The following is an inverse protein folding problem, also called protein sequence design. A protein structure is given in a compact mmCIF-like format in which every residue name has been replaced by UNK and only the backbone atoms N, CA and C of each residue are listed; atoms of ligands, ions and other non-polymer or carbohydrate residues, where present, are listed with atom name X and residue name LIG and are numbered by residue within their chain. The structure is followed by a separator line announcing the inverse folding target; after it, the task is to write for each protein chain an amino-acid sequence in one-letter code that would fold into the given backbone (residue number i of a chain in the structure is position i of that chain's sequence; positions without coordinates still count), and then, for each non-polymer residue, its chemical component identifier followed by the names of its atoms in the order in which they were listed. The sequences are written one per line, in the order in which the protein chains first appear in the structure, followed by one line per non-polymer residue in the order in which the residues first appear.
data_IF_531161125775
#
_entry.id   IF_531161125775
#
_cell.length_a   1.000
_cell.length_b   1.000
_cell.length_c   1.000
_cell.angle_alpha   90.00
_cell.angle_beta   90.00
_cell.angle_gamma   90.00
#
_symmetry.space_group_name_H-M   'P 1'
#
loop_
_entity.id
_entity.type
_entity.pdbx_description
1 polymer ?
#
# COMPACT_ATOMS: atom_id res chain seq x y z
N UNK A 1 10.17 -12.38 -0.84
CA UNK A 1 10.08 -11.47 -0.07
C UNK A 1 8.99 -11.19 0.05
N UNK A 2 8.26 -10.46 1.59
CA UNK A 2 7.01 -9.46 1.29
C UNK A 2 7.48 -7.98 1.90
N UNK A 3 7.30 -7.17 1.54
CA UNK A 3 7.65 -5.79 1.50
C UNK A 3 6.72 -4.84 1.31
N UNK A 4 6.88 -3.20 1.73
CA UNK A 4 5.96 -2.09 1.13
C UNK A 4 6.48 -1.59 0.30
N UNK A 5 4.57 -1.22 -1.12
CA UNK A 5 5.18 -0.30 -1.98
C UNK A 5 5.37 1.38 -1.52
N UNK A 6 6.76 1.76 -1.51
CA UNK A 6 7.07 3.09 -1.28
C UNK A 6 6.61 3.95 -2.25
N UNK A 7 6.71 3.66 -3.59
CA UNK A 7 6.01 4.49 -4.28
C UNK A 7 6.07 4.03 -5.77
N UNK A 8 5.05 4.21 -6.67
CA UNK A 8 4.98 3.41 -7.95
C UNK A 8 4.40 4.61 -8.73
N UNK A 9 5.40 4.92 -9.94
CA UNK A 9 4.42 5.89 -11.43
C UNK A 9 3.80 4.99 -12.45
N UNK A 10 2.70 4.80 -11.92
CA UNK A 10 1.75 3.60 -13.27
C UNK A 10 2.01 4.52 -14.42
N UNK A 11 2.13 5.60 -14.82
CA UNK A 11 2.26 6.28 -15.67
C UNK A 11 3.73 5.57 -16.91
N UNK A 12 4.71 5.82 -16.06
CA UNK A 12 6.12 5.45 -16.14
C UNK A 12 6.49 3.91 -16.29
N UNK A 13 5.27 2.92 -15.89
CA UNK A 13 5.76 1.85 -15.53
C UNK A 13 6.62 1.33 -14.58
N UNK A 14 7.17 2.13 -13.84
CA UNK A 14 7.92 0.74 -12.46
C UNK A 14 7.71 2.46 -10.86
N UNK A 15 8.12 1.59 -10.54
CA UNK A 15 8.45 1.97 -8.74
C UNK A 15 9.64 1.43 -7.58
N UNK A 16 9.00 1.42 -6.34
CA UNK A 16 10.22 0.95 -5.58
C UNK A 16 9.51 0.37 -4.23
N UNK A 17 9.81 -0.95 -4.36
CA UNK A 17 9.46 -1.40 -3.17
C UNK A 17 10.29 -1.42 -2.09
N UNK A 18 9.96 -1.22 -0.77
CA UNK A 18 10.85 -0.65 0.19
C UNK A 18 10.87 -1.82 1.67
N UNK A 19 11.50 -1.83 2.48
CA UNK A 19 11.43 -2.75 3.44
C UNK A 19 10.77 -1.67 4.46
N UNK A 20 10.53 -2.23 5.72
CA UNK A 20 10.32 -1.68 6.83
C UNK A 20 11.14 -1.04 7.75
N UNK A 21 10.80 0.70 7.47
CA UNK A 21 11.67 1.55 7.98
C UNK A 21 12.63 2.02 6.56
N UNK A 22 12.56 1.66 5.72
CA UNK A 22 13.20 2.04 4.54
C UNK A 22 14.99 1.68 4.19
N UNK A 23 14.91 0.62 4.95
CA UNK A 23 16.48 0.54 4.96
C UNK A 23 17.25 -0.23 3.60
N UNK A 24 16.27 -1.01 3.02
CA UNK A 24 16.58 -1.50 1.41
C UNK A 24 15.67 -1.40 0.54
N UNK A 25 16.45 -0.76 -0.38
CA UNK A 25 14.82 -0.30 -1.97
C UNK A 25 15.46 -1.54 -2.89
N UNK A 26 13.92 -1.74 -2.99
CA UNK A 26 13.88 -2.67 -4.64
C UNK A 26 13.13 -1.84 -5.50
N UNK A 27 14.27 -2.50 -6.61
CA UNK A 27 13.11 -1.62 -8.07
C UNK A 27 12.49 -2.48 -8.66
N UNK A 28 11.26 -1.96 -8.93
CA UNK A 28 10.10 -2.56 -9.97
C UNK A 28 9.62 -1.94 -10.68
N UNK A 29 9.87 -2.87 -12.06
CA UNK A 29 9.09 -2.92 -13.18
C UNK A 29 7.73 -3.53 -13.44
N UNK A 30 6.74 -2.56 -14.10
CA UNK A 30 5.13 -3.08 -14.67
C UNK A 30 5.79 -4.62 -14.82
N UNK A 31 6.61 -4.86 -15.98
CA UNK A 31 6.46 -6.48 -16.72
C UNK A 31 6.63 -7.57 -15.36
N UNK A 32 7.33 -6.83 -14.36
CA UNK A 32 7.77 -7.81 -12.94
C UNK A 32 6.65 -8.24 -12.26
N UNK A 33 5.40 -7.30 -12.24
CA UNK A 33 4.03 -7.39 -11.41
C UNK A 33 3.17 -8.56 -12.42
N UNK A 34 2.84 -9.86 -11.50
CA UNK A 34 2.11 -10.99 -11.48
C UNK A 34 0.76 -10.40 -11.41
N UNK A 35 0.30 -10.04 -12.50
CA UNK A 35 -1.69 -9.56 -11.97
C UNK A 35 -2.52 -9.50 -13.30
N UNK A 36 -3.88 -9.51 -13.40
CA UNK A 36 -4.75 -9.75 -14.54
C UNK A 36 -4.39 -8.28 -14.46
N UNK A 37 -4.80 -7.73 -15.97
CA UNK A 37 -5.18 -6.15 -16.19
C UNK A 37 -4.10 -5.50 -16.25
N UNK A 38 -4.68 -4.66 -16.11
CA UNK A 38 -3.53 -3.43 -15.84
C UNK A 38 -2.44 -3.56 -14.71
N UNK A 39 -1.07 -3.77 -14.80
CA UNK A 39 -0.76 -3.74 -13.40
C UNK A 39 0.06 -2.98 -13.45
N UNK A 40 -0.61 -2.26 -12.20
CA UNK A 40 -0.40 -1.42 -11.25
C UNK A 40 -0.15 -1.60 -9.79
N UNK A 41 0.64 -0.47 -8.96
CA UNK A 41 0.86 -0.57 -7.58
C UNK A 41 0.07 0.58 -7.13
N UNK A 42 -0.30 0.81 -5.45
CA UNK A 42 -0.20 1.86 -5.46
C UNK A 42 0.74 1.76 -3.64
N UNK A 43 1.14 3.21 -3.70
CA UNK A 43 2.08 3.51 -2.24
C UNK A 43 1.13 2.83 -1.29
N UNK A 44 2.02 1.80 -0.34
CA UNK A 44 1.26 1.61 0.76
C UNK A 44 0.71 -0.01 0.66
N UNK A 45 1.14 -0.71 -0.58
CA UNK A 45 0.80 -2.11 -1.24
C UNK A 45 1.48 -2.91 -0.38
N UNK A 46 1.19 -4.29 -0.01
CA UNK A 46 1.94 -5.25 0.54
C UNK A 46 1.90 -6.21 -0.62
N UNK A 47 3.60 -6.38 -1.01
CA UNK A 47 3.59 -7.35 -2.11
C UNK A 47 4.66 -8.23 -1.41
N UNK A 48 4.35 -9.43 -2.46
CA UNK A 48 5.58 -10.41 -2.42
C UNK A 48 5.77 -10.51 -3.65
N UNK A 49 7.56 -10.56 -3.82
CA UNK A 49 8.54 -10.76 -4.75
C UNK A 49 9.39 -11.40 -4.55
N UNK A 50 10.31 -11.73 -6.04
CA UNK A 50 11.94 -12.40 -5.45
C UNK A 50 12.82 -11.31 -5.26
N UNK A 51 13.79 -11.59 -5.48
CA UNK A 51 14.90 -10.47 -5.70
C UNK A 51 15.79 -10.98 -6.20
N UNK A 52 16.38 -10.15 -7.16
CA UNK A 52 17.67 -10.76 -8.05
C UNK A 52 18.43 -9.49 -8.15
N UNK A 53 19.91 -9.52 -8.49
CA UNK A 53 20.85 -8.41 -8.67
C UNK A 53 20.87 -7.58 -9.72
N UNK A 54 20.64 -6.18 -9.79
CA UNK A 54 20.25 -5.78 -11.11
C UNK A 54 21.73 -5.37 -11.62
N UNK A 55 21.94 -5.07 -13.19
CA UNK A 55 23.08 -4.40 -13.98
C UNK A 55 23.41 -3.42 -13.37
N UNK A 56 22.82 -2.52 -13.03
CA UNK A 56 22.92 -1.02 -12.96
C UNK A 56 22.92 -0.93 -10.87
N UNK A 57 23.64 -2.43 -10.11
CA UNK A 57 24.15 -2.31 -9.08
C UNK A 57 22.46 -2.26 -8.22
N UNK A 58 21.54 -2.37 -8.05
CA UNK A 58 20.15 -2.46 -7.52
C UNK A 58 19.65 -3.46 -7.32
N UNK A 59 18.52 -3.72 -6.42
CA UNK A 59 18.09 -4.84 -6.23
C UNK A 59 16.54 -4.99 -7.01
N UNK A 60 16.75 -5.71 -7.92
CA UNK A 60 15.33 -6.10 -8.41
C UNK A 60 14.23 -7.05 -8.20
N UNK A 61 13.19 -6.45 -7.95
CA UNK A 61 11.80 -7.21 -7.77
C UNK A 61 10.76 -7.71 -9.07
N UNK A 62 11.39 -9.25 -8.67
CA UNK A 62 10.74 -10.04 -9.92
C UNK A 62 9.80 -10.77 -9.47
N UNK A 63 8.75 -11.02 -9.67
CA UNK A 63 7.68 -12.56 -9.37
C UNK A 63 6.46 -11.40 -8.41
N UNK A 64 6.36 -10.05 -9.09
CA UNK A 64 5.79 -9.15 -7.82
C UNK A 64 4.27 -9.60 -7.61
N UNK A 65 3.89 -10.36 -6.30
CA UNK A 65 2.31 -10.44 -6.59
C UNK A 65 2.25 -9.47 -5.57
N UNK A 66 0.79 -9.53 -5.99
CA UNK A 66 0.07 -8.10 -4.61
C UNK A 66 -0.18 -9.56 -4.08
N UNK A 67 -0.04 -8.93 -2.33
CA UNK A 67 -0.70 -9.36 -0.66
C UNK A 67 -1.66 -8.81 -0.64
N UNK A 68 -1.61 -7.68 -0.23
CA UNK A 68 -2.43 -6.77 0.38
C UNK A 68 -2.64 -5.08 -0.50
N UNK A 69 -3.45 -4.80 -1.30
CA UNK A 69 -3.50 -3.68 -1.66
C UNK A 69 -4.35 -2.62 -1.16
N UNK A 70 -4.16 -1.36 -1.65
CA UNK A 70 -5.38 -0.02 -1.21
C UNK A 70 -6.35 -0.46 -2.25
N UNK A 71 -6.42 -1.13 -3.38
CA UNK A 71 -7.37 -1.41 -4.70
C UNK A 71 -8.58 -2.61 -3.72
N UNK A 72 -7.86 -3.57 -3.37
CA UNK A 72 -8.41 -5.01 -2.92
C UNK A 72 -9.49 -4.01 -1.54
N UNK A 73 -8.58 -3.47 -1.04
CA UNK A 73 -9.58 -2.50 0.70
C UNK A 73 -10.20 -1.98 0.11
N UNK A 74 -10.52 -1.48 -1.45
CA UNK A 74 -10.98 -0.06 -1.64
C UNK A 74 -12.70 -1.08 -1.96
N UNK A 75 -12.03 -2.20 -3.07
CA UNK A 75 -13.26 -2.74 -3.60
C UNK A 75 -14.04 -3.44 -2.55
N UNK A 76 -13.19 -3.92 -1.63
CA UNK A 76 -13.99 -4.67 -0.32
C UNK A 76 -15.33 -3.46 0.36
N UNK A 77 -14.69 -2.45 0.60
CA UNK A 77 -15.72 -1.47 1.12
C UNK A 77 -16.78 -0.97 0.24
N UNK A 78 -16.40 -0.89 -1.30
CA UNK A 78 -17.68 -0.38 -1.68
C UNK A 78 -18.65 -1.53 -2.03
N UNK A 79 -18.73 -2.78 -1.56
CA UNK A 79 -19.60 -4.00 -1.33
C UNK A 79 -20.48 -3.49 -0.39
N UNK A 80 -19.79 -2.57 0.93
CA UNK A 80 -20.84 -2.10 1.59
C UNK A 80 -21.27 -0.75 1.49
N UNK A 81 -21.17 0.22 0.28
CA UNK A 81 -21.61 1.55 0.20
C UNK A 81 -20.52 2.40 0.73
N UNK A 82 -18.93 1.82 1.28
CA UNK A 82 -18.25 2.26 2.17
C UNK A 82 -16.83 2.56 1.18
N UNK A 83 -15.90 4.18 1.49
CA UNK A 83 -15.33 4.35 0.69
C UNK A 83 -13.81 5.24 1.32
N UNK A 84 -12.73 4.83 0.76
CA UNK A 84 -11.63 5.60 2.09
C UNK A 84 -11.31 6.64 1.49
N UNK A 85 -11.13 7.78 2.36
CA UNK A 85 -10.88 8.88 2.36
C UNK A 85 -9.22 9.32 2.70
N UNK A 86 -8.10 9.81 2.42
CA UNK A 86 -6.63 9.93 2.83
C UNK A 86 -7.13 11.66 3.52
N UNK A 87 -6.51 11.22 4.92
CA UNK A 87 -6.21 12.16 5.96
C UNK A 87 -4.90 13.13 5.22
N UNK A 88 -5.48 14.20 5.18
CA UNK A 88 -4.58 14.82 4.74
C UNK A 88 -2.96 15.28 6.17
N UNK A 89 -1.64 15.00 6.03
CA UNK A 89 -0.99 15.32 6.83
C UNK A 89 -0.81 17.06 7.49
N UNK A 90 -1.38 17.46 8.80
CA UNK A 90 -1.21 18.19 9.16
C UNK A 90 -0.50 18.32 10.11
N UNK A 91 0.25 19.68 11.45
CA UNK A 91 1.34 19.56 11.90
C UNK A 91 0.75 18.97 13.44
N UNK A 92 -0.28 17.85 13.64
CA UNK A 92 -0.95 16.87 14.50
C UNK A 92 -1.22 15.85 13.74
N UNK A 93 -0.63 15.52 12.70
CA UNK A 93 -1.02 14.00 12.11
C UNK A 93 0.27 13.11 13.04
N UNK A 94 -0.26 12.32 13.75
CA UNK A 94 0.80 11.34 14.32
C UNK A 94 0.92 10.05 13.99
N UNK A 95 -0.08 9.87 12.95
CA UNK A 95 -0.14 8.61 12.14
C UNK A 95 0.83 8.08 10.93
N UNK A 96 1.88 7.27 11.35
CA UNK A 96 2.93 6.67 10.00
C UNK A 96 2.56 5.53 9.76
N UNK A 97 2.67 5.71 8.27
CA UNK A 97 2.69 4.24 7.58
C UNK A 97 4.31 3.46 7.72
N UNK A 98 4.51 2.34 7.51
CA UNK A 98 5.37 1.47 8.05
C UNK A 98 6.18 1.89 7.08
N UNK A 99 6.74 2.90 6.36
CA UNK A 99 7.73 3.64 6.05
C UNK A 99 7.99 4.96 7.02
N UNK A 100 7.64 5.44 7.91
CA UNK A 100 7.53 6.88 8.77
C UNK A 100 6.92 7.69 7.64
N UNK A 101 6.24 7.43 6.77
CA UNK A 101 5.72 8.60 6.33
C UNK A 101 4.29 9.09 6.68
N UNK A 102 4.13 10.72 6.88
CA UNK A 102 2.69 10.77 7.39
C UNK A 102 1.55 10.86 6.44
N UNK A 103 0.82 9.66 6.83
CA UNK A 103 -0.34 8.99 6.31
C UNK A 103 -1.38 8.49 6.81
N UNK A 104 -2.75 8.44 7.31
CA UNK A 104 -3.65 8.22 7.90
C UNK A 104 -5.10 8.39 6.43
N UNK A 105 -5.82 7.17 6.73
CA UNK A 105 -6.89 6.72 6.10
C UNK A 105 -8.25 6.71 6.97
N UNK A 106 -9.59 7.43 6.69
CA UNK A 106 -10.54 7.00 7.05
C UNK A 106 -11.36 6.55 6.26
N UNK A 107 -12.95 5.66 6.96
CA UNK A 107 -13.78 5.34 5.69
C UNK A 107 -15.34 6.39 6.46
N UNK A 108 -15.79 6.37 5.42
CA UNK A 108 -17.05 7.54 5.04
C UNK A 108 -17.80 6.33 3.93
N UNK A 109 -18.89 6.59 4.02
CA UNK A 109 -20.54 6.19 3.14
C UNK A 109 -20.12 7.25 1.93
N UNK A 110 -21.33 7.18 1.40
CA UNK A 110 -21.68 7.71 0.20
C UNK A 110 -22.06 9.50 0.30
N UNK A 111 -22.60 9.67 1.53
CA UNK A 111 -22.66 11.04 1.97
C UNK A 111 -21.62 11.78 2.62
N UNK A 112 -20.24 11.02 2.69
CA UNK A 112 -19.28 11.43 2.70
C UNK A 112 -18.96 11.58 4.58
N UNK A 113 -20.01 10.96 5.55
CA UNK A 113 -20.19 10.63 6.90
C UNK A 113 -19.08 9.60 7.23
N UNK A 114 -18.13 10.00 7.95
CA UNK A 114 -17.64 9.30 8.96
C UNK A 114 -17.76 7.98 9.43
N UNK A 115 -17.36 7.14 8.79
CA UNK A 115 -17.39 5.56 9.84
C UNK A 115 -16.85 4.90 10.50
N UNK A 116 -15.87 5.15 10.20
CA UNK A 116 -14.25 4.77 11.27
C UNK A 116 -13.32 5.85 10.70
N UNK A 117 -12.68 5.57 12.17
CA UNK A 117 -11.01 6.47 11.67
C UNK A 117 -11.10 8.23 11.73
N UNK A 118 -11.82 8.20 12.55
CA UNK A 118 -12.27 10.04 13.11
C UNK A 118 -10.79 10.84 13.08
N UNK A 119 -9.85 10.08 13.37
CA UNK A 119 -8.63 10.57 13.93
C UNK A 119 -7.41 10.13 12.67
N UNK A 120 -7.95 9.74 11.71
CA UNK A 120 -7.37 8.69 11.10
C UNK A 120 -6.84 7.29 11.77
N UNK A 121 -6.90 6.77 10.29
CA UNK A 121 -5.92 5.12 11.06
C UNK A 121 -5.10 4.70 10.14
N UNK A 122 -3.73 3.91 10.34
CA UNK A 122 -3.23 3.29 9.67
C UNK A 122 -3.58 2.90 8.20
N UNK A 123 -2.98 2.04 7.36
CA UNK A 123 -3.18 1.23 6.10
C UNK A 123 -3.52 -0.31 6.88
N UNK A 124 -3.04 -0.52 7.64
CA UNK A 124 -3.25 -2.15 8.09
C UNK A 124 -4.61 -2.18 9.15
N UNK A 125 -4.88 -1.11 10.14
CA UNK A 125 -6.16 -0.85 10.75
C UNK A 125 -7.15 -0.36 9.57
N UNK A 126 -6.97 0.19 8.52
CA UNK A 126 -8.13 0.31 7.59
C UNK A 126 -8.30 -1.07 6.79
N UNK A 127 -7.49 -1.75 6.37
CA UNK A 127 -7.59 -2.94 5.84
C UNK A 127 -8.04 -4.28 6.70
N UNK A 128 -7.71 -4.05 8.35
CA UNK A 128 -8.46 -5.02 9.18
C UNK A 128 -10.31 -4.20 9.65
N UNK A 129 -10.34 -3.37 8.88
CA UNK A 129 -11.52 -2.52 9.18
C UNK A 129 -12.59 -3.60 7.95
N UNK A 130 -11.67 -3.03 6.81
CA UNK A 130 -12.02 -4.10 5.96
C UNK A 130 -12.36 -5.66 5.48
N UNK A 131 -12.14 -6.13 6.75
CA UNK A 131 -12.04 -7.40 7.12
C UNK A 131 -10.74 -8.53 6.63
N UNK A 132 -10.39 -7.73 6.00
CA UNK A 132 -8.31 -8.23 5.76
C UNK A 132 -7.68 -8.92 7.43
N UNK A 133 -7.20 -9.96 6.94
CA UNK A 133 -6.47 -10.47 8.24
C UNK A 133 -4.77 -9.57 7.83
N UNK A 134 -4.54 -9.01 9.36
CA UNK A 134 -3.38 -8.17 9.14
C UNK A 134 -2.37 -8.52 9.99
N UNK A 135 -3.09 -9.90 10.74
CA UNK A 135 -1.69 -10.56 12.07
C UNK A 135 -0.76 -10.83 11.39
N UNK A 136 0.50 -10.33 12.21
CA UNK A 136 2.14 -10.24 11.85
C UNK A 136 2.69 -9.42 10.51
N UNK A 137 1.48 -9.04 10.06
CA UNK A 137 1.98 -7.72 9.11
C UNK A 137 2.07 -6.44 10.08
N UNK A 138 3.33 -5.75 10.08
CA UNK A 138 3.70 -5.05 11.39
C UNK A 138 3.43 -3.41 10.57
N UNK A 139 2.80 -2.84 11.18
CA UNK A 139 3.12 -1.28 11.13
C UNK A 139 4.69 -0.84 11.44
#
# INVERSE_FOLDING_TARGET
MRCTVKWFDAKKGYGIISTKGGKEDYFVHQSNIVMDGFRYLCEGDIVDFDVIPGEDGRNLAVNVTPFLTMKMVEDSLKEENLYVKKVKADKNTIIMNALGMKKGYMVVDENNVIQAGEQGMTFLDLAAYAGFDTEGLSA
#
